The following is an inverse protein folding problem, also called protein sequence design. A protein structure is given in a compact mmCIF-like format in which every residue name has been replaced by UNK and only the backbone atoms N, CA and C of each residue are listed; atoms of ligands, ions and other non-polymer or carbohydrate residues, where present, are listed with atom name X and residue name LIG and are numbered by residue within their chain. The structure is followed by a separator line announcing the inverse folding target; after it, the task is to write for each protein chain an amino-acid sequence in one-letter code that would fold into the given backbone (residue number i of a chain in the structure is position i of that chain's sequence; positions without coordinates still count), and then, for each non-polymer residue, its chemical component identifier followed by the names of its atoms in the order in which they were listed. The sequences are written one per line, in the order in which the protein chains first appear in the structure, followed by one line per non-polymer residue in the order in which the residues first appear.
data_IF_770666802935
#
_entry.id   IF_770666802935
#
_cell.length_a   1.000
_cell.length_b   1.000
_cell.length_c   1.000
_cell.angle_alpha   90.00
_cell.angle_beta   90.00
_cell.angle_gamma   90.00
#
_symmetry.space_group_name_H-M   'P 1'
#
loop_
_entity.id
_entity.type
_entity.pdbx_description
1 polymer ?
#
# COMPACT_ATOMS: atom_id res chain seq x y z
N UNK A 1 -13.71 4.42 -8.39
CA UNK A 1 -14.79 3.00 -8.10
C UNK A 1 -14.35 2.17 -8.24
N UNK A 2 -14.38 1.12 -9.64
CA UNK A 2 -14.13 0.16 -9.96
C UNK A 2 -11.90 -0.45 -9.61
N UNK A 3 -11.73 0.92 -10.38
CA UNK A 3 -10.34 1.03 -10.42
C UNK A 3 -9.95 0.74 -8.47
N UNK A 4 -10.47 1.81 -7.88
CA UNK A 4 -9.73 1.80 -6.44
C UNK A 4 -9.86 0.49 -5.45
N UNK A 5 -10.78 -0.68 -5.69
CA UNK A 5 -11.41 -1.86 -5.16
C UNK A 5 -10.34 -3.06 -5.83
N UNK A 6 -9.83 -2.43 -7.32
CA UNK A 6 -9.14 -3.62 -7.90
C UNK A 6 -7.51 -3.20 -7.32
N UNK A 7 -7.39 -2.25 -6.94
CA UNK A 7 -6.44 -1.59 -6.33
C UNK A 7 -6.28 -2.02 -4.30
N UNK A 8 -7.38 -2.15 -3.83
CA UNK A 8 -7.47 -2.70 -2.57
C UNK A 8 -7.04 -3.95 -2.70
N UNK A 9 -7.85 -4.74 -3.38
CA UNK A 9 -7.58 -6.22 -3.48
C UNK A 9 -5.91 -6.38 -3.94
N UNK A 10 -5.82 -5.65 -4.83
CA UNK A 10 -4.26 -5.87 -4.96
C UNK A 10 -3.19 -5.90 -4.02
N UNK A 11 -3.67 -5.07 -3.09
CA UNK A 11 -2.65 -4.41 -1.77
C UNK A 11 -2.27 -5.67 -0.61
N UNK A 12 -4.04 -6.07 -0.46
CA UNK A 12 -4.40 -7.41 0.64
C UNK A 12 -4.41 -8.34 0.27
N UNK A 13 -3.94 -8.97 -1.61
CA UNK A 13 -3.05 -9.77 -1.63
C UNK A 13 -1.89 -9.86 -1.67
N UNK A 14 -0.81 -8.66 -1.65
CA UNK A 14 0.25 -8.45 -1.59
C UNK A 14 0.88 -8.46 -0.14
N UNK A 15 -0.10 -8.08 1.01
CA UNK A 15 0.41 -8.02 2.24
C UNK A 15 0.36 -9.58 2.93
N UNK A 16 -1.17 -10.31 2.26
CA UNK A 16 -1.27 -11.58 2.68
C UNK A 16 -0.40 -13.00 2.69
N UNK A 17 0.47 -12.64 1.48
CA UNK A 17 1.51 -12.96 0.63
C UNK A 17 2.69 -12.66 1.16
N UNK A 18 3.09 -11.28 1.85
CA UNK A 18 4.00 -11.04 2.47
C UNK A 18 3.93 -11.84 3.97
N UNK A 19 3.28 -11.27 4.39
CA UNK A 19 2.73 -12.15 5.97
C UNK A 19 3.17 -13.69 6.11
N UNK A 20 2.56 -14.26 4.77
CA UNK A 20 2.91 -16.09 4.96
C UNK A 20 4.15 -16.06 4.51
N UNK A 21 5.39 -15.25 3.92
CA UNK A 21 6.73 -15.58 3.41
C UNK A 21 7.30 -14.85 4.81
N UNK A 22 6.93 -14.23 5.45
CA UNK A 22 8.41 -13.93 6.60
C UNK A 22 7.71 -15.05 7.34
N UNK A 23 6.28 -15.56 7.75
CA UNK A 23 5.88 -16.95 8.66
C UNK A 23 6.75 -17.78 8.23
N UNK A 24 6.53 -18.34 7.01
CA UNK A 24 7.76 -19.33 6.35
C UNK A 24 8.91 -19.11 6.87
N UNK A 25 9.52 -18.00 6.43
CA UNK A 25 11.29 -17.55 6.86
C UNK A 25 11.59 -17.57 8.43
N UNK A 26 10.47 -17.25 9.12
CA UNK A 26 10.62 -17.43 10.73
C UNK A 26 10.59 -19.06 11.44
N UNK A 27 9.55 -19.45 11.00
CA UNK A 27 9.48 -21.01 10.75
C UNK A 27 10.71 -22.33 10.31
N UNK A 28 11.82 -21.27 9.98
CA UNK A 28 13.07 -22.18 9.15
C UNK A 28 12.79 -23.65 8.49
N UNK A 29 13.59 -24.58 8.71
CA UNK A 29 13.90 -25.70 7.79
C UNK A 29 14.11 -25.51 6.42
N UNK A 30 14.11 -24.64 6.25
CA UNK A 30 14.44 -24.11 4.78
C UNK A 30 16.14 -24.49 3.98
N UNK A 31 16.42 -24.84 3.24
CA UNK A 31 17.71 -24.76 2.68
C UNK A 31 18.09 -22.90 2.08
N UNK A 32 19.21 -22.76 2.23
CA UNK A 32 19.83 -21.59 1.84
C UNK A 32 19.11 -20.95 0.84
N UNK A 33 19.28 -21.63 -0.20
CA UNK A 33 18.48 -21.67 -1.60
C UNK A 33 17.12 -21.14 -1.57
N UNK A 34 16.78 -21.98 -0.92
CA UNK A 34 14.93 -21.70 -0.53
C UNK A 34 14.77 -20.35 0.28
N UNK A 35 15.62 -20.47 1.50
CA UNK A 35 15.87 -19.10 2.22
C UNK A 35 15.84 -18.04 1.48
N UNK A 36 16.67 -17.82 0.07
CA UNK A 36 17.27 -16.72 -0.36
C UNK A 36 16.02 -16.38 -1.35
N UNK A 37 15.69 -17.07 -1.76
CA UNK A 37 13.99 -17.20 -2.65
C UNK A 37 13.15 -16.60 -2.20
N UNK A 38 12.53 -17.42 -0.79
CA UNK A 38 11.13 -16.40 -0.18
C UNK A 38 12.05 -15.26 0.36
N UNK A 39 13.26 -14.57 0.60
CA UNK A 39 13.86 -13.08 0.90
C UNK A 39 13.64 -12.06 -0.28
N UNK A 40 13.90 -12.90 -0.92
CA UNK A 40 14.00 -12.06 -2.46
C UNK A 40 12.05 -11.61 -2.88
N UNK A 41 11.52 -12.64 -2.82
CA UNK A 41 9.58 -12.65 -2.72
C UNK A 41 9.37 -11.80 -1.88
N UNK A 42 9.94 -11.70 -0.65
CA UNK A 42 9.46 -11.07 0.52
C UNK A 42 9.96 -9.45 0.36
N UNK A 43 11.01 -9.01 -0.42
CA UNK A 43 11.57 -7.72 -0.56
C UNK A 43 10.32 -7.44 -1.69
N UNK A 44 10.10 -7.81 -2.53
CA UNK A 44 9.13 -7.46 -3.89
C UNK A 44 7.91 -6.55 -3.39
N UNK A 45 7.37 -7.91 -2.36
CA UNK A 45 5.84 -7.88 -1.88
C UNK A 45 6.02 -6.71 -1.28
N UNK A 46 7.08 -6.22 -0.07
CA UNK A 46 7.10 -5.01 0.41
C UNK A 46 7.03 -3.76 -0.12
N UNK A 47 7.51 -4.07 -1.09
CA UNK A 47 7.72 -3.09 -2.05
C UNK A 47 6.57 -2.55 -3.05
N UNK A 48 6.01 -3.59 -3.22
CA UNK A 48 4.64 -3.39 -4.05
C UNK A 48 3.25 -2.45 -3.07
N UNK A 49 3.81 -2.98 -1.63
CA UNK A 49 2.49 -2.81 -0.84
C UNK A 49 3.25 -1.36 -0.23
N UNK A 50 4.48 -0.74 -0.15
CA UNK A 50 4.38 0.38 0.01
C UNK A 50 4.27 1.63 -1.19
N UNK A 51 4.36 1.00 -2.21
CA UNK A 51 3.82 1.75 -3.09
C UNK A 51 2.36 1.87 -3.73
N UNK A 52 1.74 1.16 -3.18
CA UNK A 52 0.25 1.34 -2.64
C UNK A 52 -0.97 1.88 -1.47
N UNK A 53 0.31 2.12 -0.31
CA UNK A 53 0.38 3.28 0.72
C UNK A 53 0.90 4.43 -0.13
N UNK A 54 1.77 4.59 -0.52
CA UNK A 54 2.25 6.11 -1.21
C UNK A 54 1.17 6.39 -2.87
N UNK A 55 0.46 5.89 -2.55
CA UNK A 55 -0.49 6.11 -3.97
C UNK A 55 -1.76 6.87 -3.12
N UNK A 56 -2.55 5.69 -2.13
CA UNK A 56 -3.39 6.14 -1.56
C UNK A 56 -2.98 7.21 -0.39
N UNK A 57 -1.96 7.46 0.40
CA UNK A 57 -1.40 8.94 1.12
C UNK A 57 -1.35 10.43 0.09
N UNK A 58 -0.97 10.09 -1.16
CA UNK A 58 -1.18 10.83 -2.18
C UNK A 58 -2.68 11.68 -2.51
N UNK A 59 -3.31 10.22 -2.14
CA UNK A 59 -4.67 10.43 -2.85
C UNK A 59 -5.48 11.05 -1.60
N UNK A 60 -5.54 11.03 -0.92
CA UNK A 60 -5.58 11.41 0.73
C UNK A 60 -5.42 13.18 0.75
N UNK A 61 -4.16 13.34 0.49
CA UNK A 61 -3.42 14.59 0.25
C UNK A 61 -4.14 15.63 -0.27
N UNK A 62 -4.33 15.07 -1.36
CA UNK A 62 -5.09 15.50 -2.79
C UNK A 62 -6.69 15.95 -2.74
N UNK A 63 -7.06 15.33 -1.64
CA UNK A 63 -8.74 15.44 -1.36
C UNK A 63 -8.75 16.16 -0.47
N UNK A 64 -7.76 16.31 0.48
CA UNK A 64 -7.97 17.10 1.77
C UNK A 64 -7.75 18.58 1.23
N UNK A 65 -6.48 18.51 0.42
CA UNK A 65 -6.55 20.17 0.14
C UNK A 65 -7.22 20.84 -1.06
N UNK A 66 -8.06 19.92 -1.90
CA UNK A 66 -9.29 19.94 -2.75
C UNK A 66 -10.57 20.53 -2.00
N UNK A 67 -10.41 20.08 -0.66
CA UNK A 67 -11.50 20.39 0.58
C UNK A 67 -11.36 21.58 1.07
N UNK A 68 -10.05 22.02 1.64
CA UNK A 68 -9.42 23.81 2.00
C UNK A 68 -10.13 24.44 0.98
N UNK A 69 -9.45 23.95 0.12
CA UNK A 69 -9.52 25.28 -0.97
C UNK A 69 -11.13 25.52 -1.17
N UNK A 70 -12.27 24.90 -1.21
CA UNK A 70 -13.20 24.82 -1.10
C UNK A 70 -13.71 25.51 -0.01
N UNK A 71 -13.41 25.37 0.75
CA UNK A 71 -13.99 26.27 2.31
C UNK A 71 -13.57 27.66 2.30
N UNK A 72 -12.33 27.59 1.84
CA UNK A 72 -11.61 29.30 1.51
C UNK A 72 -12.38 30.11 0.96
N UNK A 73 -12.46 29.26 -0.61
CA UNK A 73 -12.99 30.45 -1.63
C UNK A 73 -14.75 30.62 -1.67
N UNK A 74 -15.47 29.83 -0.14
CA UNK A 74 -16.55 30.12 0.16
C UNK A 74 -16.76 31.35 1.22
N UNK A 75 -15.70 31.19 2.09
CA UNK A 75 -15.53 32.44 2.99
C UNK A 75 -15.35 33.73 2.53
N UNK A 76 -14.91 34.14 1.35
CA UNK A 76 -14.28 34.76 0.33
C UNK A 76 -16.02 35.65 -0.23
N UNK A 77 -16.87 35.34 -0.99
CA UNK A 77 -18.23 35.60 -1.11
C UNK A 77 -19.17 35.89 -0.20
N UNK A 78 -19.17 35.60 1.39
CA UNK A 78 -19.91 36.40 2.01
C UNK A 78 -19.28 37.82 2.98
N UNK A 79 -18.36 38.44 1.97
CA UNK A 79 -18.05 39.66 2.21
C UNK A 79 -18.28 40.71 0.84
#
# INVERSE_FOLDING_TARGET
MAKDTEQEVDFEQALEKLEHTVQTLEAGGLTLAQATSLYEEGMRLAKTCGQRLDTAELKVTELQNAFLNQVEEREDVDE
#
